data_IF_334191633438
#
_entry.id   IF_334191633438
#
_cell.length_a   1.000
_cell.length_b   1.000
_cell.length_c   1.000
_cell.angle_alpha   90.00
_cell.angle_beta   90.00
_cell.angle_gamma   90.00
#
_symmetry.space_group_name_H-M   'P 1'
#
loop_
_entity.id
_entity.type
_entity.pdbx_description
1 polymer ?
#
# COMPACT_ATOMS: atom_id res chain seq x y z
N UNK A 1 -35.05 -54.45 26.77
CA UNK A 1 -34.36 -53.69 25.84
C UNK A 1 -34.79 -52.57 25.95
N UNK A 2 -33.81 -51.16 26.86
CA UNK A 2 -34.45 -49.89 26.45
C UNK A 2 -32.72 -49.33 27.43
N UNK A 3 -32.12 -49.33 26.58
CA UNK A 3 -30.58 -47.65 27.10
C UNK A 3 -31.02 -46.58 27.37
N UNK A 4 -30.42 -45.97 28.34
CA UNK A 4 -31.04 -44.25 28.75
C UNK A 4 -30.16 -43.15 28.12
N UNK A 5 -30.66 -42.29 28.02
CA UNK A 5 -30.29 -40.85 27.30
C UNK A 5 -28.72 -40.67 27.88
N UNK A 6 -27.82 -40.71 26.68
CA UNK A 6 -26.62 -39.80 26.38
C UNK A 6 -26.86 -38.21 26.49
N UNK A 7 -26.53 -37.49 27.42
CA UNK A 7 -26.76 -36.01 26.91
C UNK A 7 -25.25 -35.73 26.06
N UNK A 8 -25.79 -35.11 25.06
CA UNK A 8 -24.10 -34.64 24.11
C UNK A 8 -23.94 -33.38 25.32
N UNK A 9 -23.11 -33.22 25.81
CA UNK A 9 -22.01 -31.51 25.82
C UNK A 9 -21.15 -31.42 24.26
N UNK A 10 -21.70 -30.08 24.07
CA UNK A 10 -21.38 -29.43 23.50
C UNK A 10 -19.90 -29.18 23.77
N UNK A 11 -18.42 -29.49 22.90
CA UNK A 11 -17.22 -28.93 22.83
C UNK A 11 -17.30 -27.44 23.61
N UNK A 12 -16.41 -27.61 24.52
CA UNK A 12 -16.11 -25.98 25.02
C UNK A 12 -15.05 -25.18 23.78
N UNK A 13 -15.16 -24.41 22.90
CA UNK A 13 -14.30 -23.45 22.35
C UNK A 13 -14.04 -23.41 23.26
N UNK A 14 -11.97 -23.65 22.90
CA UNK A 14 -10.80 -23.06 23.46
C UNK A 14 -10.87 -21.30 22.99
N UNK A 15 -10.02 -20.74 23.94
CA UNK A 15 -8.91 -19.34 23.43
C UNK A 15 -9.71 -17.94 22.88
N UNK A 16 -10.29 -17.41 24.17
CA UNK A 16 -10.18 -16.53 23.91
C UNK A 16 -9.64 -15.18 24.59
N UNK A 17 -8.54 -15.95 25.58
CA UNK A 17 -7.84 -15.19 26.14
C UNK A 17 -6.61 -15.21 25.62
N UNK A 18 -5.85 -15.89 24.92
CA UNK A 18 -4.85 -15.85 24.30
C UNK A 18 -4.86 -14.25 22.83
N UNK A 19 -5.80 -13.47 22.79
CA UNK A 19 -5.48 -12.56 22.14
C UNK A 19 -5.05 -10.97 22.68
N UNK A 20 -5.19 -10.90 24.42
CA UNK A 20 -4.81 -9.91 25.28
C UNK A 20 -2.87 -9.47 24.77
N UNK A 21 -2.32 -10.28 24.82
CA UNK A 21 -1.12 -9.91 24.75
C UNK A 21 -0.41 -9.95 23.50
N UNK A 22 -0.82 -10.47 22.13
CA UNK A 22 -0.45 -9.85 21.04
C UNK A 22 -0.29 -8.42 20.09
N UNK A 23 -1.34 -8.06 21.18
CA UNK A 23 -1.53 -6.26 20.58
C UNK A 23 -0.52 -5.46 21.58
N UNK A 24 0.27 -5.86 22.01
CA UNK A 24 1.30 -4.85 23.18
C UNK A 24 2.65 -5.38 22.48
N UNK A 25 2.96 -5.98 22.09
CA UNK A 25 4.17 -6.02 21.06
C UNK A 25 3.87 -5.99 19.88
N UNK A 26 2.90 -5.32 19.20
CA UNK A 26 2.46 -4.76 17.90
C UNK A 26 3.33 -3.63 17.88
N UNK A 27 4.31 -4.02 16.94
CA UNK A 27 5.02 -2.56 16.02
C UNK A 27 3.92 -2.07 14.90
N UNK A 28 3.55 -0.85 15.84
CA UNK A 28 2.48 0.07 14.34
C UNK A 28 2.98 0.26 13.12
N UNK A 29 4.13 0.91 13.68
CA UNK A 29 4.53 1.49 12.47
C UNK A 29 6.37 0.52 12.18
N UNK A 30 6.64 0.10 11.13
CA UNK A 30 7.67 -0.43 10.38
C UNK A 30 8.10 0.24 9.10
N UNK A 31 9.63 1.29 9.23
CA UNK A 31 9.80 1.97 8.33
C UNK A 31 11.01 0.98 7.22
N UNK A 32 10.55 0.94 5.99
CA UNK A 32 11.29 0.40 4.98
C UNK A 32 11.54 1.47 3.81
N UNK A 33 12.62 1.47 3.33
CA UNK A 33 13.00 2.22 1.87
C UNK A 33 12.09 4.04 2.15
N UNK A 34 12.32 4.49 3.43
CA UNK A 34 12.03 5.83 3.35
C UNK A 34 10.24 5.47 3.85
N UNK A 35 9.93 4.76 3.85
CA UNK A 35 8.14 4.65 3.55
C UNK A 35 7.92 4.40 5.26
N UNK A 36 6.94 4.44 5.62
CA UNK A 36 6.15 4.25 6.75
C UNK A 36 4.91 3.09 6.38
N UNK A 37 5.25 1.81 7.03
CA UNK A 37 4.54 0.75 6.03
C UNK A 37 3.62 0.22 7.91
N UNK A 38 2.50 0.30 7.55
CA UNK A 38 0.90 -0.27 8.62
C UNK A 38 1.36 -1.63 9.09
N UNK A 39 2.14 -1.86 10.61
CA UNK A 39 2.43 -2.79 10.56
C UNK A 39 1.41 -3.78 11.06
N UNK A 40 0.12 -4.01 11.41
CA UNK A 40 -1.22 -4.62 11.15
C UNK A 40 -1.33 -5.30 10.08
N UNK A 41 -1.12 -4.84 9.38
CA UNK A 41 -1.42 -5.65 7.92
C UNK A 41 -0.75 -6.73 7.74
N UNK A 42 -0.81 -7.52 7.03
CA UNK A 42 0.24 -8.59 5.95
C UNK A 42 1.15 -8.54 5.32
N UNK A 43 2.40 -9.16 5.57
CA UNK A 43 3.62 -8.77 4.73
C UNK A 43 3.33 -8.04 3.63
N UNK A 44 2.91 -9.20 2.52
CA UNK A 44 2.72 -8.76 1.27
C UNK A 44 1.91 -7.81 0.97
N UNK A 45 0.83 -7.18 2.09
CA UNK A 45 -0.17 -6.43 1.56
C UNK A 45 0.69 -4.81 1.88
N UNK A 46 1.42 -5.22 3.55
CA UNK A 46 2.16 -3.77 3.69
C UNK A 46 3.05 -3.58 3.16
N UNK A 47 3.93 -4.16 2.30
CA UNK A 47 5.19 -3.88 1.32
C UNK A 47 4.50 -2.99 0.19
N UNK A 48 3.14 -3.16 -0.63
CA UNK A 48 2.24 -2.59 -1.76
C UNK A 48 2.40 -0.86 -1.12
N UNK A 49 2.33 -0.76 0.43
CA UNK A 49 2.94 0.80 1.07
C UNK A 49 3.70 1.45 0.18
N UNK A 50 4.86 0.60 -0.07
CA UNK A 50 5.81 1.45 -1.11
C UNK A 50 5.70 1.86 -2.18
N UNK A 51 6.16 2.65 -2.79
CA UNK A 51 5.46 3.42 -4.41
C UNK A 51 6.37 2.73 -5.68
N UNK A 52 6.06 2.16 -6.21
CA UNK A 52 6.84 0.71 -7.27
C UNK A 52 6.43 -0.33 -7.02
N UNK A 53 6.31 -0.96 -5.42
CA UNK A 53 6.09 -2.11 -5.19
C UNK A 53 4.49 -2.72 -5.07
N UNK A 54 4.22 -3.15 -6.07
CA UNK A 54 2.91 -4.12 -6.65
C UNK A 54 2.73 -5.03 -5.62
N UNK A 55 1.34 -5.58 -5.71
CA UNK A 55 1.29 -7.26 -4.54
C UNK A 55 2.06 -8.20 -5.68
N UNK A 56 2.38 -8.53 -6.86
CA UNK A 56 3.10 -9.95 -7.62
C UNK A 56 4.41 -9.38 -6.78
N UNK A 57 5.40 -8.15 -7.05
CA UNK A 57 6.44 -7.54 -6.85
C UNK A 57 6.78 -7.79 -5.10
N UNK A 58 5.75 -7.23 -4.65
CA UNK A 58 5.77 -8.09 -3.21
C UNK A 58 6.09 -9.58 -2.71
N UNK A 59 4.88 -9.98 -3.01
CA UNK A 59 5.08 -11.89 -2.96
C UNK A 59 6.53 -12.31 -3.62
N UNK A 60 7.35 -11.94 -4.50
CA UNK A 60 8.57 -12.12 -4.88
C UNK A 60 9.39 -12.11 -4.49
N UNK A 61 9.38 -10.74 -3.79
CA UNK A 61 10.55 -9.91 -2.90
C UNK A 61 10.18 -10.76 -1.51
N UNK A 62 9.07 -11.17 -0.85
CA UNK A 62 8.49 -12.09 0.70
C UNK A 62 9.35 -13.68 0.19
N UNK A 63 9.25 -14.04 -1.17
CA UNK A 63 9.73 -15.35 -1.17
C UNK A 63 10.75 -15.31 -1.33
N UNK A 64 11.58 -14.02 -1.81
CA UNK A 64 13.20 -14.44 -2.08
C UNK A 64 13.70 -14.14 -0.49
N UNK A 65 13.38 -13.33 0.37
CA UNK A 65 13.86 -13.48 1.75
C UNK A 65 13.28 -14.44 2.26
N UNK A 66 12.44 -15.22 2.15
CA UNK A 66 12.03 -16.13 3.35
C UNK A 66 11.27 -16.25 3.93
N UNK A 67 10.79 -14.93 4.15
CA UNK A 67 9.68 -14.86 5.23
C UNK A 67 8.42 -15.37 5.01
N UNK A 68 7.77 -15.47 5.89
CA UNK A 68 6.11 -15.89 5.66
C UNK A 68 5.22 -14.78 4.84
N UNK A 69 4.22 -14.94 4.04
CA UNK A 69 3.62 -13.77 3.11
C UNK A 69 2.33 -13.24 3.89
N UNK A 70 2.29 -14.13 4.53
CA UNK A 70 0.61 -14.05 5.49
C UNK A 70 1.18 -13.95 7.07
N UNK A 71 2.04 -13.70 7.58
CA UNK A 71 2.67 -12.87 8.61
C UNK A 71 2.20 -11.45 8.87
N UNK A 72 2.04 -11.24 9.85
CA UNK A 72 1.87 -9.75 10.00
C UNK A 72 3.07 -8.93 10.68
N UNK A 73 3.54 -7.85 9.82
CA UNK A 73 4.50 -7.27 9.57
C UNK A 73 5.01 -6.54 10.92
N UNK A 74 3.88 -6.13 11.64
CA UNK A 74 4.76 -5.46 12.76
C UNK A 74 4.89 -6.84 14.41
N UNK A 75 4.83 -8.11 14.07
CA UNK A 75 5.30 -9.11 14.72
C UNK A 75 6.60 -9.56 14.54
N UNK A 76 7.33 -9.11 13.23
CA UNK A 76 8.20 -9.89 12.81
C UNK A 76 9.01 -9.60 13.54
N UNK A 77 10.57 -10.73 13.46
CA UNK A 77 11.64 -10.35 14.19
C UNK A 77 12.65 -9.25 13.46
N UNK A 78 13.56 -8.47 14.01
CA UNK A 78 14.15 -7.68 13.57
C UNK A 78 14.76 -7.79 12.36
N UNK A 79 15.54 -9.11 12.39
CA UNK A 79 16.21 -9.99 11.49
C UNK A 79 15.49 -10.47 10.24
N UNK A 80 14.35 -10.40 10.41
CA UNK A 80 13.53 -10.31 8.86
C UNK A 80 13.12 -9.25 8.44
N UNK A 81 13.14 -8.61 9.47
CA UNK A 81 13.00 -7.40 8.58
C UNK A 81 13.76 -6.65 7.80
N UNK A 82 14.57 -6.75 8.30
CA UNK A 82 16.70 -6.35 7.66
C UNK A 82 16.37 -7.04 6.71
N UNK A 83 16.58 -8.55 6.82
CA UNK A 83 16.33 -9.06 5.31
C UNK A 83 15.59 -8.53 4.13
N UNK A 84 14.37 -8.63 4.10
CA UNK A 84 13.39 -7.42 3.58
C UNK A 84 13.80 -6.34 3.19
N UNK A 85 14.13 -5.50 3.74
CA UNK A 85 15.42 -4.70 3.20
C UNK A 85 16.25 -4.49 2.46
N UNK A 86 17.29 -5.18 2.92
CA UNK A 86 18.25 -5.80 1.70
C UNK A 86 18.13 -6.42 0.46
N UNK A 87 17.10 -7.11 0.23
CA UNK A 87 15.98 -7.82 -0.64
C UNK A 87 15.38 -6.52 -1.74
N UNK A 88 14.90 -5.76 -0.79
CA UNK A 88 13.86 -4.26 -1.62
C UNK A 88 15.52 -3.07 -2.03
N UNK A 89 16.19 -3.10 -1.36
CA UNK A 89 17.27 -2.18 -1.79
C UNK A 89 18.49 -2.62 -2.87
N UNK A 90 19.04 -3.93 -2.84
CA UNK A 90 20.13 -4.37 -3.65
C UNK A 90 19.74 -4.87 -5.27
N UNK A 91 18.50 -5.92 -5.05
CA UNK A 91 18.67 -6.53 -5.89
C UNK A 91 16.51 -6.50 -6.80
N UNK A 92 16.45 -5.74 -6.83
CA UNK A 92 14.71 -5.50 -7.50
C UNK A 92 14.86 -6.18 -8.67
N UNK A 93 16.14 -5.04 -9.46
CA UNK A 93 16.60 -5.26 -10.86
C UNK A 93 16.66 -6.91 -11.36
N UNK A 94 17.51 -7.51 -10.65
CA UNK A 94 18.25 -8.88 -10.37
C UNK A 94 17.32 -10.17 -10.40
N UNK A 95 15.86 -9.87 -9.23
CA UNK A 95 15.06 -10.83 -8.67
C UNK A 95 14.17 -10.68 -9.64
N UNK A 96 12.90 -9.52 -10.29
CA UNK A 96 12.26 -9.59 -10.99
C UNK A 96 12.78 -9.75 -12.83
N UNK A 97 11.66 -10.14 -13.50
CA UNK A 97 12.06 -10.51 -14.98
C UNK A 97 12.26 -9.50 -15.58
N UNK A 98 12.99 -9.18 -16.66
CA UNK A 98 12.66 -7.78 -17.05
C UNK A 98 11.69 -7.10 -17.35
N UNK A 99 10.88 -7.74 -18.28
CA UNK A 99 9.47 -7.41 -18.26
C UNK A 99 8.52 -7.46 -17.08
N UNK A 100 9.14 -7.36 -16.16
CA UNK A 100 8.14 -6.82 -14.82
C UNK A 100 8.74 -5.67 -13.67
N UNK A 101 9.91 -5.22 -14.75
CA UNK A 101 10.45 -4.14 -14.23
C UNK A 101 9.70 -2.60 -14.85
N UNK A 102 9.59 -1.69 -13.83
CA UNK A 102 8.98 -0.58 -14.11
C UNK A 102 9.04 0.53 -14.86
N UNK A 103 10.45 0.34 -15.05
CA UNK A 103 11.60 1.29 -15.67
C UNK A 103 12.14 1.02 -16.57
N UNK A 104 11.81 0.15 -18.02
CA UNK A 104 12.61 -0.32 -18.98
C UNK A 104 12.74 0.81 -19.94
N UNK A 105 14.37 0.49 -20.58
CA UNK A 105 15.13 1.26 -21.40
C UNK A 105 15.26 2.44 -20.93
N UNK A 106 15.28 3.09 -19.81
CA UNK A 106 15.66 4.89 -19.41
C UNK A 106 15.98 5.69 -20.41
N UNK A 107 15.90 6.91 -20.24
CA UNK A 107 15.89 7.62 -21.93
C UNK A 107 17.54 7.83 -21.74
N UNK A 108 17.98 7.98 -20.44
CA UNK A 108 19.38 8.56 -19.93
C UNK A 108 20.29 6.99 -20.05
N UNK A 109 20.05 6.65 -19.19
CA UNK A 109 21.17 5.64 -19.01
C UNK A 109 20.87 4.28 -19.72
N UNK A 110 19.42 4.31 -20.70
CA UNK A 110 19.50 2.71 -21.51
C UNK A 110 19.08 1.56 -20.70
N UNK A 111 19.53 1.89 -19.04
CA UNK A 111 19.78 0.46 -18.27
C UNK A 111 17.74 -0.04 -17.90
N UNK A 112 17.69 -0.98 -17.97
CA UNK A 112 16.30 -1.70 -17.07
C UNK A 112 16.51 -1.45 -15.55
N UNK A 113 15.55 -0.54 -14.95
CA UNK A 113 15.80 -0.36 -13.68
C UNK A 113 14.04 -0.46 -13.23
N UNK A 114 14.05 -0.74 -11.95
CA UNK A 114 13.30 -0.81 -10.81
C UNK A 114 12.92 0.52 -9.91
N UNK A 115 12.53 1.83 -10.00
CA UNK A 115 12.42 2.99 -9.09
C UNK A 115 11.29 2.31 -8.38
N UNK A 116 11.64 2.68 -7.22
CA UNK A 116 10.87 2.42 -5.91
C UNK A 116 10.70 4.05 -5.30
N UNK A 117 10.19 3.72 -4.58
CA UNK A 117 9.72 4.98 -3.04
C UNK A 117 9.56 6.21 -3.92
N UNK A 118 10.52 7.33 -3.09
CA UNK A 118 10.36 8.67 -3.45
C UNK A 118 11.02 9.37 -4.75
N UNK A 119 11.92 8.29 -5.31
CA UNK A 119 12.59 8.34 -6.72
C UNK A 119 11.50 8.04 -8.13
N UNK A 120 10.68 7.24 -7.78
CA UNK A 120 9.67 7.10 -8.49
C UNK A 120 8.74 8.35 -8.67
N UNK A 121 8.32 9.31 -7.62
CA UNK A 121 8.24 10.29 -7.96
C UNK A 121 8.95 11.57 -8.58
N UNK A 122 10.03 11.11 -8.51
CA UNK A 122 11.17 12.86 -9.08
C UNK A 122 11.60 12.11 -10.78
N UNK A 123 11.75 11.16 -11.02
CA UNK A 123 11.75 10.58 -12.06
C UNK A 123 10.18 10.84 -13.17
N UNK A 124 8.72 10.70 -12.90
CA UNK A 124 7.84 10.93 -12.86
C UNK A 124 7.64 12.62 -13.73
N UNK A 125 8.26 13.56 -12.54
CA UNK A 125 8.55 14.54 -12.63
C UNK A 125 8.87 15.46 -13.90
N UNK A 126 10.68 14.49 -13.65
CA UNK A 126 11.42 14.63 -14.99
C UNK A 126 10.76 14.59 -16.14
N UNK A 127 10.31 13.23 -16.21
CA UNK A 127 9.99 12.86 -17.88
C UNK A 127 8.61 13.70 -18.40
N UNK A 128 7.73 14.21 -17.08
CA UNK A 128 6.74 15.19 -17.41
C UNK A 128 7.32 16.56 -17.83
N UNK A 129 8.43 17.11 -17.31
CA UNK A 129 8.77 18.24 -17.18
C UNK A 129 9.59 18.41 -19.00
N UNK A 130 10.86 17.64 -18.82
CA UNK A 130 11.12 16.99 -20.97
C UNK A 130 9.56 17.39 -21.48
N UNK A 131 8.63 16.37 -21.18
CA UNK A 131 7.60 16.59 -22.02
C UNK A 131 7.20 18.00 -22.36
N UNK A 132 6.73 18.84 -21.14
CA UNK A 132 6.45 20.40 -21.03
C UNK A 132 7.62 20.89 -22.24
N UNK A 133 9.12 20.67 -21.78
CA UNK A 133 9.85 21.82 -22.30
C UNK A 133 10.21 21.38 -24.38
N UNK A 134 9.93 20.17 -24.28
CA UNK A 134 9.74 19.55 -25.69
C UNK A 134 8.48 19.99 -26.18
N UNK A 135 7.39 20.50 -25.65
CA UNK A 135 6.22 21.18 -25.81
C UNK A 135 5.68 19.87 -27.11
N UNK A 136 5.58 18.94 -26.37
CA UNK A 136 5.16 17.61 -26.86
C UNK A 136 3.54 17.61 -27.06
N UNK A 137 2.59 17.21 -27.38
CA UNK A 137 1.04 17.31 -27.75
C UNK A 137 0.70 16.38 -25.80
N UNK A 138 1.49 15.62 -25.35
CA UNK A 138 1.26 15.20 -24.21
C UNK A 138 1.94 15.52 -23.13
N UNK A 139 2.72 16.83 -23.59
CA UNK A 139 3.35 17.69 -22.45
C UNK A 139 2.37 18.88 -22.13
N UNK A 140 1.75 19.34 -23.13
CA UNK A 140 0.82 20.43 -23.51
C UNK A 140 -0.18 20.31 -22.72
N UNK A 141 -1.06 18.75 -22.66
CA UNK A 141 -1.68 18.52 -21.85
C UNK A 141 -1.62 18.26 -20.48
N UNK A 142 -0.52 18.13 -20.13
CA UNK A 142 0.05 17.83 -19.02
C UNK A 142 -0.07 19.01 -18.15
N UNK A 143 0.70 19.86 -18.98
CA UNK A 143 0.52 21.64 -18.75
C UNK A 143 -0.68 22.08 -18.10
N UNK A 144 -1.94 21.73 -19.18
CA UNK A 144 -3.05 22.35 -18.77
C UNK A 144 -4.19 21.31 -17.46
N UNK A 145 -3.17 20.27 -17.46
CA UNK A 145 -3.96 19.56 -16.67
C UNK A 145 -5.47 18.38 -17.24
N UNK A 146 -5.05 18.58 -18.69
CA UNK A 146 -6.29 17.90 -19.57
C UNK A 146 -5.76 16.05 -19.49
N UNK A 147 -6.95 15.47 -19.60
CA UNK A 147 -6.70 14.13 -19.62
C UNK A 147 -5.51 13.55 -21.41
N UNK A 148 -4.58 12.74 -21.09
CA UNK A 148 -3.69 12.88 -22.54
C UNK A 148 -3.78 11.59 -23.18
N UNK A 149 -4.40 10.44 -22.93
CA UNK A 149 -4.43 9.19 -23.68
C UNK A 149 -5.93 9.78 -24.73
N UNK A 150 -5.87 10.61 -25.36
CA UNK A 150 -7.47 10.84 -27.01
C UNK A 150 -8.80 10.64 -26.45
N UNK A 151 -8.81 10.82 -24.81
CA UNK A 151 -10.04 10.37 -24.24
C UNK A 151 -11.09 11.85 -24.24
N UNK A 152 -12.23 11.66 -24.69
CA UNK A 152 -13.43 12.55 -24.88
C UNK A 152 -13.92 13.18 -23.53
N UNK A 153 -12.97 14.69 -23.56
CA UNK A 153 -13.57 15.66 -22.80
C UNK A 153 -14.36 16.42 -22.94
N UNK A 154 -15.44 15.82 -23.94
CA UNK A 154 -17.10 17.05 -23.94
C UNK A 154 -18.02 16.56 -22.71
N UNK A 155 -17.96 15.43 -22.68
CA UNK A 155 -18.07 14.53 -21.56
C UNK A 155 -18.24 14.42 -20.20
N UNK A 156 -17.02 13.28 -20.41
CA UNK A 156 -16.38 12.49 -19.83
C UNK A 156 -15.06 13.69 -18.79
N UNK A 157 -14.85 13.67 -17.63
CA UNK A 157 -13.67 13.80 -16.33
C UNK A 157 -14.02 15.24 -16.23
N UNK A 158 -15.38 15.57 -16.32
CA UNK A 158 -15.80 16.92 -15.37
C UNK A 158 -16.15 16.59 -13.94
N UNK A 159 -15.43 17.78 -13.22
CA UNK A 159 -14.63 17.57 -11.65
C UNK A 159 -16.05 18.97 -11.67
N UNK A 160 -17.08 19.00 -11.34
CA UNK A 160 -17.89 20.62 -10.90
C UNK A 160 -19.46 19.52 -10.21
N UNK A 161 -19.85 20.07 -9.10
CA UNK A 161 -21.42 19.44 -8.63
C UNK A 161 -22.11 19.27 -9.79
N UNK A 162 -22.80 17.92 -9.84
CA UNK A 162 -23.63 17.42 -10.11
C UNK A 162 -24.81 18.51 -9.82
N UNK A 163 -25.35 19.24 -10.63
CA UNK A 163 -26.72 20.32 -10.08
C UNK A 163 -28.02 19.30 -10.22
N UNK A 164 -28.01 19.03 -8.15
CA UNK A 164 -28.54 17.97 -8.13
C UNK A 164 -28.81 18.16 -6.05
N UNK A 165 -29.26 17.61 -5.73
CA UNK A 165 -29.96 17.92 -4.34
C UNK A 165 -28.26 17.39 -3.39
N UNK A 166 -27.90 18.74 -2.66
CA UNK A 166 -26.89 18.61 -1.61
C UNK A 166 -28.00 18.13 -0.60
N UNK A 167 -27.66 16.42 -0.10
CA UNK A 167 -27.75 16.03 1.30
C UNK A 167 -27.09 17.13 2.27
N UNK A 168 -27.92 16.95 3.49
CA UNK A 168 -27.34 17.80 4.68
C UNK A 168 -26.52 17.16 5.24
N UNK A 169 -25.29 17.31 5.36
CA UNK A 169 -24.58 16.18 6.65
C UNK A 169 -24.54 16.40 7.61
N UNK A 170 -25.16 15.44 8.51
CA UNK A 170 -26.21 15.65 9.86
C UNK A 170 -24.49 15.89 10.49
N UNK A 171 -24.42 16.95 11.26
CA UNK A 171 -23.70 17.35 12.31
C UNK A 171 -23.30 15.87 13.04
N UNK A 172 -21.99 15.48 13.26
CA UNK A 172 -21.44 14.77 15.07
C UNK A 172 -22.13 15.52 16.11
N UNK A 173 -22.91 15.00 16.83
CA UNK A 173 -23.03 15.81 18.30
C UNK A 173 -21.94 16.63 18.67
N UNK A 174 -22.15 17.84 18.94
CA UNK A 174 -20.92 18.41 19.91
C UNK A 174 -20.82 17.70 21.39
N UNK A 175 -19.38 17.90 21.94
CA UNK A 175 -19.16 16.72 23.33
C UNK A 175 -19.28 18.16 24.29
N UNK A 176 -19.58 17.51 25.11
CA UNK A 176 -20.19 17.91 26.12
C UNK A 176 -19.21 18.81 27.05
N UNK A 177 -19.56 19.90 27.56
CA UNK A 177 -18.60 21.07 28.66
C UNK A 177 -18.10 20.48 29.85
N UNK A 178 -17.35 20.66 29.91
CA UNK A 178 -16.19 19.78 31.10
C UNK A 178 -16.78 20.43 32.18
N UNK A 179 -17.19 19.72 33.39
CA UNK A 179 -17.67 20.22 34.42
C UNK A 179 -16.55 21.03 35.05
N UNK A 180 -16.68 22.30 35.61
CA UNK A 180 -15.53 23.28 36.52
C UNK A 180 -16.17 22.30 37.90
N UNK A 181 -14.92 22.00 38.53
CA UNK A 181 -14.77 21.60 39.95
C UNK A 181 -14.57 23.32 40.67
N UNK A 182 -15.08 23.24 42.02
CA UNK A 182 -15.45 23.89 43.08
C UNK A 182 -14.89 22.94 44.01
#
# INVERSE_FOLDING_TARGET
MAKPSAGKEKPKKPDEKAKKSADEELRHIVRILNTDLAGKRQVHMALTGIKGVGRRAASIFTAKAGVDPFATLGLLPDAEIDKLKKVIEEDAAKILPVWMLNRRGDIETGADIHVMGMDLNMTLREDLDLMKKMRSYKGIRHERGLRVRGQRTRSSGRTGAIVGVSRKKEGTPAAAPAATKE
#
